data_IF_874398644029
#
_entry.id   IF_874398644029
#
_cell.length_a   1.000
_cell.length_b   1.000
_cell.length_c   1.000
_cell.angle_alpha   90.00
_cell.angle_beta   90.00
_cell.angle_gamma   90.00
#
_symmetry.space_group_name_H-M   'P 1'
#
loop_
_entity.id
_entity.type
_entity.pdbx_description
1 polymer ?
#
# COMPACT_ATOMS: atom_id res chain seq x y z
N UNK A 1 38.01 -31.23 -2.43
CA UNK A 1 36.74 -31.27 -2.16
C UNK A 1 36.11 -29.29 -1.18
N UNK A 2 35.89 -28.88 -2.30
CA UNK A 2 35.64 -27.43 -1.83
C UNK A 2 34.12 -27.21 -1.51
N UNK A 3 33.98 -26.92 0.06
CA UNK A 3 32.55 -26.91 0.94
C UNK A 3 31.87 -25.33 -0.10
N UNK A 4 30.43 -26.00 -0.40
CA UNK A 4 29.53 -24.97 -0.85
C UNK A 4 29.34 -24.17 0.05
N UNK A 5 29.82 -22.28 -0.56
CA UNK A 5 29.40 -21.13 0.23
C UNK A 5 28.01 -21.36 0.99
N UNK A 6 27.62 -20.57 2.10
CA UNK A 6 26.30 -20.71 3.19
C UNK A 6 25.30 -19.93 2.33
N UNK A 7 24.23 -20.18 2.08
CA UNK A 7 23.17 -19.22 1.12
C UNK A 7 23.03 -17.79 1.76
N UNK A 8 22.99 -17.04 0.79
CA UNK A 8 23.01 -15.36 1.36
C UNK A 8 21.74 -14.99 2.26
N UNK A 9 21.84 -14.44 3.04
CA UNK A 9 20.77 -13.81 4.04
C UNK A 9 19.42 -13.50 3.47
N UNK A 10 18.53 -13.61 4.27
CA UNK A 10 17.41 -13.20 3.41
C UNK A 10 17.04 -11.44 3.42
N UNK A 11 16.88 -10.65 2.22
CA UNK A 11 17.02 -9.33 2.04
C UNK A 11 15.96 -9.06 2.77
N UNK A 12 16.63 -7.42 3.41
CA UNK A 12 15.98 -6.73 4.38
C UNK A 12 15.02 -5.92 3.60
N UNK A 13 13.76 -6.23 3.90
CA UNK A 13 12.65 -5.27 3.16
C UNK A 13 12.97 -4.06 3.49
N UNK A 14 12.31 -2.88 2.49
CA UNK A 14 12.45 -1.55 2.20
C UNK A 14 13.83 -0.35 1.64
N UNK A 15 14.52 -1.25 0.72
CA UNK A 15 15.38 0.18 -0.13
C UNK A 15 15.31 0.09 -1.21
N UNK A 16 15.05 1.60 -1.27
CA UNK A 16 14.93 1.96 -3.25
C UNK A 16 15.64 1.40 -3.82
N UNK A 17 15.18 0.84 -4.95
CA UNK A 17 15.41 -0.02 -5.98
C UNK A 17 15.68 -1.45 -5.67
N UNK A 18 15.50 -1.99 -4.42
CA UNK A 18 15.58 -3.52 -4.49
C UNK A 18 14.33 -3.87 -5.60
N UNK A 19 14.70 -4.84 -6.72
CA UNK A 19 14.49 -5.90 -6.62
C UNK A 19 14.03 -7.05 -5.85
N UNK A 20 12.53 -7.14 -5.54
CA UNK A 20 11.76 -8.01 -4.48
C UNK A 20 11.79 -9.52 -5.40
N UNK A 21 12.88 -9.93 -5.20
CA UNK A 21 13.08 -11.42 -5.71
C UNK A 21 11.98 -12.62 -5.07
N UNK A 22 10.53 -12.44 -5.94
CA UNK A 22 9.98 -13.33 -5.10
C UNK A 22 9.83 -15.23 -5.60
N UNK A 23 10.06 -15.92 -4.31
CA UNK A 23 10.20 -16.87 -4.37
C UNK A 23 9.41 -18.12 -3.46
N UNK A 24 9.60 -19.26 -3.25
CA UNK A 24 8.27 -19.71 -2.66
C UNK A 24 8.40 -19.38 -1.23
N UNK A 25 9.59 -19.21 -0.49
CA UNK A 25 10.14 -19.48 0.77
C UNK A 25 9.59 -18.23 1.53
N UNK A 26 9.50 -17.35 0.44
CA UNK A 26 9.06 -15.65 0.99
C UNK A 26 8.07 -15.08 0.48
N UNK A 27 7.29 -15.59 -0.69
CA UNK A 27 6.21 -15.31 -1.43
C UNK A 27 5.14 -14.80 -0.19
N UNK A 28 4.39 -15.39 0.49
CA UNK A 28 3.62 -15.11 1.77
C UNK A 28 4.34 -13.59 2.50
N UNK A 29 5.33 -13.43 2.67
CA UNK A 29 5.94 -12.79 3.57
C UNK A 29 5.78 -11.41 2.80
N UNK A 30 6.09 -11.22 1.43
CA UNK A 30 6.56 -10.36 0.49
C UNK A 30 5.17 -9.87 0.09
N UNK A 31 3.81 -10.70 0.42
CA UNK A 31 2.70 -10.41 0.10
C UNK A 31 2.13 -9.59 0.89
N UNK A 32 2.59 -9.99 2.47
CA UNK A 32 1.91 -9.46 3.65
C UNK A 32 2.37 -8.02 4.25
N UNK A 33 3.74 -7.92 3.37
CA UNK A 33 4.59 -6.72 3.57
C UNK A 33 4.18 -5.52 2.78
N UNK A 34 3.22 -6.09 1.84
CA UNK A 34 2.83 -5.28 0.91
C UNK A 34 1.78 -4.57 0.88
N UNK A 35 0.71 -5.69 1.61
CA UNK A 35 -0.62 -5.17 1.81
C UNK A 35 -0.89 -4.53 3.21
N UNK A 36 0.26 -5.02 4.54
CA UNK A 36 -0.12 -4.06 5.21
C UNK A 36 0.78 -2.29 5.24
N UNK A 37 1.44 -2.07 3.96
CA UNK A 37 2.16 -1.14 3.68
C UNK A 37 0.95 -0.05 2.86
N UNK A 38 0.06 -0.86 2.35
CA UNK A 38 -0.62 -0.53 1.46
C UNK A 38 -2.08 0.41 2.80
N UNK A 39 -2.46 -0.84 3.34
CA UNK A 39 -3.76 -0.46 4.49
C UNK A 39 -3.05 0.39 5.43
N UNK A 40 -2.04 0.57 5.91
CA UNK A 40 -1.42 1.81 6.64
C UNK A 40 -1.58 3.27 5.57
N UNK A 41 -1.39 3.02 4.50
CA UNK A 41 -1.25 4.26 3.75
C UNK A 41 -2.15 4.83 3.25
N UNK A 42 -3.53 3.71 3.24
CA UNK A 42 -5.31 3.76 3.28
C UNK A 42 -5.63 4.53 4.33
N UNK A 43 -5.21 4.03 5.78
CA UNK A 43 -5.50 4.77 6.56
C UNK A 43 -5.40 6.03 6.68
N UNK A 44 -3.63 6.32 6.46
CA UNK A 44 -3.22 7.70 6.70
C UNK A 44 -3.99 8.91 5.71
N UNK A 45 -3.85 8.20 4.36
CA UNK A 45 -4.50 8.72 3.90
C UNK A 45 -6.44 9.21 3.90
N UNK A 46 -6.78 8.67 4.18
CA UNK A 46 -8.37 8.78 5.14
C UNK A 46 -8.37 9.31 6.43
N UNK A 47 -7.12 9.26 7.15
CA UNK A 47 -7.01 10.38 8.60
C UNK A 47 -6.67 11.71 8.00
N UNK A 48 -5.94 11.80 6.93
CA UNK A 48 -5.57 12.91 6.22
C UNK A 48 -6.68 13.72 5.82
N UNK A 49 -7.43 13.22 5.22
CA UNK A 49 -8.68 13.44 4.61
C UNK A 49 -9.46 14.78 4.55
N UNK A 50 -9.89 14.98 5.79
CA UNK A 50 -10.43 16.46 6.36
C UNK A 50 -9.44 17.51 6.51
N UNK A 51 -8.12 17.18 7.00
CA UNK A 51 -7.12 18.38 6.60
C UNK A 51 -6.57 19.06 6.04
N UNK A 52 -7.03 18.11 4.50
CA UNK A 52 -6.66 18.46 2.90
C UNK A 52 -7.65 19.82 2.57
N UNK A 53 -9.05 20.21 3.24
CA UNK A 53 -9.74 21.42 3.35
C UNK A 53 -9.44 22.50 3.48
N UNK A 54 -9.27 23.34 2.13
CA UNK A 54 -8.83 24.92 2.86
C UNK A 54 -9.88 25.66 3.30
N UNK A 55 -9.66 26.24 4.31
CA UNK A 55 -10.78 27.84 4.43
C UNK A 55 -10.27 28.64 4.10
N UNK A 56 -11.58 29.30 3.88
CA UNK A 56 -11.33 30.44 3.05
C UNK A 56 -11.22 31.79 4.09
N UNK A 57 -9.30 32.40 3.69
CA UNK A 57 -9.31 33.23 4.88
C UNK A 57 -9.81 34.27 5.28
N UNK A 58 -10.77 34.84 4.40
CA UNK A 58 -11.41 35.75 4.16
C UNK A 58 -12.98 36.02 3.43
N UNK A 59 -14.16 36.52 3.97
CA UNK A 59 -15.74 36.17 3.74
C UNK A 59 -16.04 36.82 2.01
N UNK A 60 -14.66 37.65 1.45
CA UNK A 60 -14.87 38.19 0.18
C UNK A 60 -15.17 36.89 -0.86
N UNK A 61 -15.96 37.23 -2.12
CA UNK A 61 -16.03 36.41 -3.27
C UNK A 61 -14.90 35.74 -3.83
N UNK A 62 -13.42 36.12 -3.57
CA UNK A 62 -12.53 35.88 -4.21
C UNK A 62 -11.86 34.74 -2.99
N UNK A 63 -12.10 35.32 -2.13
CA UNK A 63 -11.19 34.02 -0.89
C UNK A 63 -12.16 32.75 -1.00
N UNK A 64 -13.18 32.75 -1.05
CA UNK A 64 -13.82 31.63 -0.99
C UNK A 64 -14.36 30.97 -2.21
N UNK A 65 -14.05 31.49 -3.36
CA UNK A 65 -14.33 30.90 -4.17
C UNK A 65 -12.74 30.29 -4.23
N UNK A 66 -11.11 30.93 -3.94
CA UNK A 66 -9.84 30.17 -4.17
C UNK A 66 -10.05 29.14 -2.99
N UNK A 67 -10.48 29.26 -1.86
CA UNK A 67 -10.57 27.81 -0.91
C UNK A 67 -11.37 26.74 -1.56
N UNK A 68 -12.80 27.24 -2.47
CA UNK A 68 -13.47 26.24 -3.04
C UNK A 68 -12.66 25.46 -3.45
N UNK A 69 -12.01 25.98 -4.88
CA UNK A 69 -11.18 25.41 -6.21
C UNK A 69 -10.03 24.54 -5.37
N UNK A 70 -9.28 25.10 -4.36
CA UNK A 70 -8.11 24.49 -3.57
C UNK A 70 -8.99 22.85 -3.13
N UNK A 71 -9.84 23.32 -2.38
CA UNK A 71 -10.66 21.86 -1.66
C UNK A 71 -11.00 20.98 -2.80
N UNK A 72 -11.48 21.18 -3.82
CA UNK A 72 -12.09 20.51 -5.24
C UNK A 72 -10.51 19.63 -5.72
N UNK A 73 -9.25 20.75 -5.87
CA UNK A 73 -8.29 20.06 -6.38
C UNK A 73 -7.50 18.52 -5.32
N UNK A 74 -7.44 19.12 -3.96
CA UNK A 74 -6.96 18.44 -3.18
C UNK A 74 -7.99 17.07 -2.64
N UNK A 75 -8.83 17.19 -2.57
CA UNK A 75 -10.05 15.92 -2.14
C UNK A 75 -11.08 15.95 -2.91
N UNK A 76 -11.87 16.67 -3.38
CA UNK A 76 -13.52 17.07 -3.78
C UNK A 76 -13.46 16.19 -5.36
N UNK A 77 -12.90 16.75 -6.09
CA UNK A 77 -12.75 16.15 -7.34
C UNK A 77 -12.38 14.84 -7.74
N UNK A 78 -13.09 14.24 -8.83
CA UNK A 78 -12.89 12.55 -9.00
C UNK A 78 -10.98 12.30 -9.24
N UNK A 79 -10.51 13.39 -10.37
CA UNK A 79 -9.14 13.67 -10.38
C UNK A 79 -8.03 14.51 -9.05
N UNK A 80 -8.68 14.17 -8.03
CA UNK A 80 -8.33 15.08 -6.92
C UNK A 80 -6.73 14.68 -6.63
N UNK A 81 -5.83 14.89 -5.78
CA UNK A 81 -4.95 14.36 -5.26
C UNK A 81 -5.07 13.60 -4.43
N UNK A 82 -6.07 13.63 -3.31
CA UNK A 82 -6.16 12.68 -3.02
C UNK A 82 -6.67 11.10 -3.04
N UNK A 83 -7.87 11.32 -4.08
CA UNK A 83 -7.93 10.37 -4.95
C UNK A 83 -6.98 9.48 -6.25
N UNK A 84 -6.16 10.49 -6.69
CA UNK A 84 -4.70 9.54 -7.40
C UNK A 84 -3.73 8.81 -6.11
N UNK A 85 -3.83 9.08 -5.14
CA UNK A 85 -3.09 8.54 -3.69
C UNK A 85 -3.72 7.41 -3.49
N UNK A 86 -4.98 7.27 -3.79
CA UNK A 86 -6.30 6.31 -3.10
C UNK A 86 -5.75 5.07 -4.23
N UNK A 87 -5.69 5.81 -5.62
CA UNK A 87 -5.45 4.77 -6.29
C UNK A 87 -4.22 4.16 -6.75
N UNK A 88 -3.10 4.59 -6.04
CA UNK A 88 -1.96 4.39 -6.03
C UNK A 88 -2.04 3.35 -4.41
N UNK A 89 -2.36 3.46 -4.01
CA UNK A 89 -2.82 2.23 -2.80
C UNK A 89 -3.33 1.29 -3.21
N UNK A 90 -4.63 1.31 -3.80
CA UNK A 90 -5.34 0.02 -5.13
C UNK A 90 -4.16 -0.28 -5.53
N UNK A 91 -3.46 0.06 -6.28
CA UNK A 91 -2.63 -0.49 -7.29
C UNK A 91 -1.36 -1.60 -6.24
N UNK A 92 -1.36 -1.11 -5.35
CA UNK A 92 -0.15 -1.95 -4.74
C UNK A 92 -0.94 -2.64 -3.69
N UNK A 93 -2.34 -2.67 -3.41
CA UNK A 93 -3.43 -3.76 -3.09
C UNK A 93 -3.17 -4.71 -3.91
N UNK A 94 -3.40 -4.89 -5.13
CA UNK A 94 -3.46 -5.32 -6.62
C UNK A 94 -2.46 -6.16 -6.93
N UNK A 95 -1.15 -5.66 -6.43
CA UNK A 95 0.15 -5.86 -6.63
C UNK A 95 -0.03 -7.52 -5.00
N UNK A 96 -0.21 -7.03 -4.33
CA UNK A 96 -0.27 -7.74 -3.33
C UNK A 96 -1.44 -9.41 -3.36
N UNK A 97 -2.84 -8.81 -4.39
CA UNK A 97 -3.28 -9.68 -4.47
C UNK A 97 -2.32 -11.33 -6.17
N UNK A 98 -1.82 -10.16 -7.23
CA UNK A 98 -1.30 -10.74 -7.83
C UNK A 98 0.37 -11.81 -7.41
N UNK A 99 0.31 -11.74 -6.28
CA UNK A 99 1.93 -12.13 -5.73
C UNK A 99 0.77 -13.81 -4.94
N UNK A 100 -0.17 -13.14 -4.51
CA UNK A 100 -1.15 -14.17 -3.74
C UNK A 100 -1.33 -15.55 -4.66
N UNK A 101 -1.51 -14.87 -5.95
CA UNK A 101 -2.11 -15.85 -7.49
C UNK A 101 -0.69 -17.03 -7.37
N UNK A 102 0.10 -15.74 -7.32
CA UNK A 102 1.69 -16.41 -7.97
C UNK A 102 1.91 -17.36 -6.69
N UNK A 103 1.81 -17.19 -5.77
CA UNK A 103 1.97 -18.23 -4.26
C UNK A 103 1.40 -20.27 -4.66
N UNK A 104 -0.31 -19.70 -5.43
CA UNK A 104 -0.43 -20.63 -5.62
C UNK A 104 0.11 -21.44 -6.67
N UNK A 105 1.28 -20.79 -7.64
CA UNK A 105 1.92 -22.17 -8.56
C UNK A 105 3.52 -22.50 -7.81
N UNK A 106 3.69 -21.69 -6.81
CA UNK A 106 4.39 -22.65 -5.55
C UNK A 106 3.62 -24.27 -4.74
N UNK A 107 2.53 -23.79 -4.97
CA UNK A 107 2.02 -25.36 -3.99
C UNK A 107 1.40 -24.84 -3.11
N UNK A 108 1.20 -23.33 -2.93
CA UNK A 108 0.42 -22.44 -1.90
C UNK A 108 -1.29 -23.23 -1.84
N UNK A 109 -1.82 -23.86 -0.81
CA UNK A 109 -3.23 -23.76 -1.13
C UNK A 109 -4.15 -22.23 -0.47
N UNK A 110 -5.29 -22.03 -0.75
CA UNK A 110 -6.28 -20.87 -0.21
C UNK A 110 -6.56 -20.68 0.92
N UNK A 111 -6.11 -21.50 1.90
CA UNK A 111 -6.05 -21.95 3.24
C UNK A 111 -5.05 -21.31 3.92
N UNK A 112 -3.30 -21.72 3.18
CA UNK A 112 -2.34 -21.25 3.48
C UNK A 112 -2.37 -19.47 3.40
N UNK A 113 -2.75 -19.09 1.73
CA UNK A 113 -3.08 -18.07 1.57
C UNK A 113 -4.08 -17.13 2.86
N UNK A 114 -4.80 -17.33 2.81
CA UNK A 114 -5.90 -16.39 3.97
C UNK A 114 -5.31 -16.67 5.19
N UNK A 115 -5.04 -17.93 5.81
CA UNK A 115 -3.97 -17.93 7.23
C UNK A 115 -2.96 -16.91 7.84
N UNK A 116 -2.42 -16.53 6.33
CA UNK A 116 -1.25 -15.65 6.03
C UNK A 116 -1.93 -14.22 6.78
N UNK A 117 -2.84 -14.12 6.56
CA UNK A 117 -3.96 -12.83 6.82
C UNK A 117 -4.35 -12.99 8.27
N UNK A 118 -5.36 -14.15 8.90
CA UNK A 118 -5.98 -13.90 9.96
C UNK A 118 -4.97 -14.27 11.27
N UNK A 119 -4.15 -14.07 11.03
CA UNK A 119 -2.78 -14.48 11.99
C UNK A 119 -2.68 -13.20 12.80
N UNK A 120 -3.18 -11.82 11.54
CA UNK A 120 -2.97 -10.43 11.80
C UNK A 120 -4.25 -9.61 12.22
N UNK A 121 -5.32 -10.05 12.31
CA UNK A 121 -6.60 -9.60 12.83
C UNK A 121 -6.46 -9.38 14.35
N UNK A 122 -6.03 -10.99 14.39
CA UNK A 122 -5.58 -11.04 16.39
C UNK A 122 -4.58 -10.05 17.14
N UNK A 123 -3.97 -9.62 16.40
CA UNK A 123 -2.66 -8.89 16.66
C UNK A 123 -2.65 -7.33 16.88
N UNK A 124 -3.68 -6.81 16.19
CA UNK A 124 -4.04 -5.54 16.37
C UNK A 124 -5.35 -5.17 17.11
#
# INVERSE_FOLDING_TARGET
MTTPAPPPPPPVPGGTGQTIAVNKDNVLEVRKAILMAAEDAKFKLTDLAPSLRVSAPATDDISKTAAAVWTANLVGNRDSHFQRLMQYVQNVIDLGDQIGAAAKQYGYTDDEIKASFELQQRQM
#
